data_IF_083171593879
#
_entry.id   IF_083171593879
#
_cell.length_a   1.000
_cell.length_b   1.000
_cell.length_c   1.000
_cell.angle_alpha   90.00
_cell.angle_beta   90.00
_cell.angle_gamma   90.00
#
_symmetry.space_group_name_H-M   'P 1'
#
loop_
_entity.id
_entity.type
_entity.pdbx_description
1 polymer ?
#
# COMPACT_ATOMS: atom_id res chain seq x y z
N UNK A 1 31.13 24.12 16.16
CA UNK A 1 31.01 22.75 16.99
C UNK A 1 30.64 22.00 16.38
N UNK A 2 30.97 20.64 15.91
CA UNK A 2 30.22 19.62 15.51
C UNK A 2 28.83 19.39 15.78
N UNK A 3 27.96 19.61 14.80
CA UNK A 3 27.00 18.51 15.15
C UNK A 3 26.79 16.95 15.52
N UNK A 4 25.46 16.41 16.18
CA UNK A 4 25.37 15.36 16.07
C UNK A 4 25.83 14.54 14.79
N UNK A 5 26.17 13.26 14.61
CA UNK A 5 26.01 12.75 13.12
C UNK A 5 26.86 13.41 12.60
N UNK A 6 27.82 14.53 12.91
CA UNK A 6 29.25 15.30 11.20
C UNK A 6 30.00 14.27 11.44
N UNK A 7 30.73 13.99 10.21
CA UNK A 7 31.95 13.69 10.20
C UNK A 7 33.27 14.14 10.85
N UNK A 8 33.80 13.64 11.84
CA UNK A 8 34.97 13.85 12.53
C UNK A 8 36.32 13.60 11.95
N UNK A 9 36.19 12.27 11.38
CA UNK A 9 37.72 11.14 10.93
C UNK A 9 36.82 10.15 9.85
N UNK A 10 37.52 10.74 8.64
CA UNK A 10 37.77 8.95 7.70
C UNK A 10 39.34 8.62 7.65
N UNK A 11 39.09 7.20 7.56
CA UNK A 11 40.41 6.61 7.59
C UNK A 11 40.38 5.32 6.71
N UNK A 12 40.89 5.48 5.37
CA UNK A 12 40.65 4.22 4.94
C UNK A 12 42.24 3.61 4.36
N UNK A 13 42.30 2.51 4.34
CA UNK A 13 43.55 1.34 4.16
C UNK A 13 42.71 0.60 2.34
N UNK A 14 43.97 0.58 1.95
CA UNK A 14 44.23 -0.28 0.78
C UNK A 14 42.66 -0.48 -0.16
N UNK A 15 42.38 0.76 0.06
CA UNK A 15 41.45 0.96 -1.07
C UNK A 15 41.90 2.10 -2.03
N UNK A 16 41.16 1.32 -3.53
CA UNK A 16 41.44 1.70 -4.82
C UNK A 16 42.52 2.37 -5.07
N UNK A 17 43.14 3.57 -4.96
CA UNK A 17 44.51 4.14 -5.40
C UNK A 17 45.39 4.49 -4.00
N UNK A 18 44.39 4.60 -2.82
CA UNK A 18 44.87 4.76 -1.82
C UNK A 18 46.02 3.70 -0.57
N UNK A 19 46.72 3.83 -0.52
CA UNK A 19 47.32 2.37 0.57
C UNK A 19 47.19 3.04 2.01
N UNK A 20 47.10 4.56 2.47
CA UNK A 20 46.44 4.61 4.14
C UNK A 20 46.17 6.09 3.69
N UNK A 21 45.03 6.56 4.14
CA UNK A 21 44.53 8.25 4.04
C UNK A 21 43.91 8.22 5.22
N UNK A 22 44.09 9.64 5.73
CA UNK A 22 43.33 9.90 7.11
C UNK A 22 42.93 11.27 6.56
N UNK A 23 41.88 11.71 6.87
CA UNK A 23 41.12 12.91 6.80
C UNK A 23 40.13 13.25 7.67
N UNK A 24 40.16 14.73 8.34
CA UNK A 24 39.91 15.53 9.09
C UNK A 24 38.82 16.55 8.83
N UNK A 25 37.51 16.26 8.46
CA UNK A 25 36.73 17.26 8.25
C UNK A 25 36.28 18.61 9.27
N UNK A 26 35.90 19.31 9.04
CA UNK A 26 35.23 20.75 9.83
C UNK A 26 34.29 20.65 9.99
N UNK A 27 33.11 21.52 10.83
CA UNK A 27 32.49 20.80 11.12
C UNK A 27 30.82 21.74 9.85
N UNK A 28 31.47 22.40 8.72
CA UNK A 28 30.20 23.31 8.44
C UNK A 28 31.46 22.47 6.52
N UNK A 29 31.32 23.71 5.85
CA UNK A 29 32.22 23.42 4.48
C UNK A 29 33.55 22.63 4.45
N UNK A 30 33.38 21.78 3.75
CA UNK A 30 34.35 21.16 3.12
C UNK A 30 35.07 21.00 2.10
N UNK A 31 35.73 21.48 1.16
CA UNK A 31 36.39 21.45 -0.18
C UNK A 31 37.75 19.92 -0.35
N UNK A 32 37.20 19.07 -0.83
CA UNK A 32 38.46 18.41 -1.44
C UNK A 32 38.70 19.06 -2.78
N UNK A 33 39.75 19.28 -2.76
CA UNK A 33 40.78 19.61 -4.19
C UNK A 33 41.73 19.61 -4.73
N UNK A 34 41.82 19.22 -5.87
CA UNK A 34 43.03 18.71 -6.49
C UNK A 34 42.50 18.05 -8.14
N UNK A 35 44.16 18.04 -9.20
CA UNK A 35 44.09 17.28 -10.56
C UNK A 35 43.02 16.46 -10.90
N UNK A 36 42.46 15.91 -11.62
CA UNK A 36 42.03 14.92 -12.23
C UNK A 36 42.65 13.33 -12.27
N UNK A 37 42.10 12.61 -11.74
CA UNK A 37 42.77 11.08 -11.30
C UNK A 37 43.45 10.87 -9.75
N UNK A 38 43.41 12.19 -9.29
CA UNK A 38 43.95 11.98 -7.73
C UNK A 38 43.36 11.22 -6.40
N UNK A 39 41.96 10.70 -7.04
CA UNK A 39 41.16 10.25 -6.06
C UNK A 39 39.91 11.11 -5.31
N UNK A 40 39.69 12.00 -5.84
CA UNK A 40 38.79 12.59 -5.11
C UNK A 40 37.39 12.33 -4.81
N UNK A 41 36.44 11.42 -6.02
CA UNK A 41 35.49 10.81 -6.19
C UNK A 41 35.77 9.13 -5.51
N UNK A 42 37.08 9.20 -5.50
CA UNK A 42 37.34 7.82 -4.49
C UNK A 42 37.16 7.68 -2.77
N UNK A 43 37.57 9.11 -2.70
CA UNK A 43 37.27 9.36 -1.22
C UNK A 43 35.96 10.12 -0.79
N UNK A 44 34.85 10.60 -1.60
CA UNK A 44 33.57 10.40 -1.71
C UNK A 44 32.97 8.69 -1.91
N UNK A 45 33.08 8.13 -2.01
CA UNK A 45 33.04 6.48 -2.70
C UNK A 45 33.41 5.84 -1.48
N UNK A 46 34.48 6.10 -0.95
CA UNK A 46 34.54 5.33 0.84
C UNK A 46 33.86 5.99 1.46
N UNK A 47 33.36 7.02 1.62
CA UNK A 47 32.06 7.74 3.23
C UNK A 47 30.90 7.49 2.73
N UNK A 48 30.55 7.04 1.59
CA UNK A 48 28.61 6.23 0.92
C UNK A 48 29.13 5.05 1.25
N UNK A 49 30.32 3.94 0.95
CA UNK A 49 30.66 2.69 0.82
C UNK A 49 31.07 2.07 2.94
N UNK A 50 31.64 3.65 3.57
CA UNK A 50 31.48 2.81 4.86
C UNK A 50 30.62 3.16 5.73
N UNK A 51 29.32 3.82 5.28
CA UNK A 51 28.21 4.50 5.60
C UNK A 51 26.72 3.55 5.49
N UNK A 52 27.55 2.17 4.70
CA UNK A 52 26.32 1.58 4.28
C UNK A 52 25.82 1.04 2.92
N UNK A 53 26.49 2.21 2.18
CA UNK A 53 26.13 2.39 0.71
C UNK A 53 26.89 1.14 -0.38
N UNK A 54 25.52 0.88 -1.29
CA UNK A 54 25.77 -0.04 -2.16
C UNK A 54 26.50 0.30 -3.11
N UNK A 55 27.86 -0.54 -3.97
CA UNK A 55 28.85 0.01 -5.01
C UNK A 55 27.93 0.69 -6.14
N UNK A 56 26.63 0.04 -6.38
CA UNK A 56 25.54 0.72 -7.15
C UNK A 56 25.57 2.10 -6.95
N UNK A 57 25.34 2.45 -5.97
CA UNK A 57 24.96 3.79 -5.37
C UNK A 57 25.98 4.99 -5.69
N UNK A 58 26.88 4.59 -5.75
CA UNK A 58 28.80 5.28 -6.02
C UNK A 58 28.57 5.40 -7.56
N UNK A 59 28.16 4.27 -8.34
CA UNK A 59 28.29 4.56 -9.68
C UNK A 59 29.76 4.03 -10.59
N UNK A 60 30.52 3.97 -9.36
CA UNK A 60 32.16 3.39 -10.33
C UNK A 60 32.29 1.97 -10.30
N UNK A 61 30.79 1.05 -9.69
CA UNK A 61 31.77 -0.39 -10.24
C UNK A 61 30.72 -1.47 -9.42
N UNK A 62 30.08 -2.21 -9.82
CA UNK A 62 28.85 -3.18 -9.47
C UNK A 62 29.17 -3.92 -8.31
N UNK A 63 30.49 -4.31 -8.22
CA UNK A 63 31.16 -5.02 -6.92
C UNK A 63 32.25 -4.50 -5.75
N UNK A 64 31.99 -4.83 -4.48
CA UNK A 64 32.87 -4.25 -3.72
C UNK A 64 34.12 -4.55 -3.58
N UNK A 65 34.29 -5.74 -4.24
CA UNK A 65 35.56 -6.56 -4.18
C UNK A 65 36.66 -5.13 -5.31
N UNK A 66 35.71 -4.19 -6.11
CA UNK A 66 36.65 -3.59 -7.13
C UNK A 66 36.94 -1.84 -6.56
N UNK A 67 36.66 -1.56 -5.32
CA UNK A 67 37.33 -0.82 -4.25
C UNK A 67 38.33 -1.42 -3.88
N UNK A 68 38.60 -2.69 -3.73
CA UNK A 68 39.75 -3.17 -3.36
C UNK A 68 41.53 -2.56 -4.09
N UNK A 69 42.31 -2.33 -3.74
CA UNK A 69 43.70 -1.92 -4.10
C UNK A 69 44.30 -2.96 -5.04
N UNK A 70 44.44 -2.55 -5.83
CA UNK A 70 45.15 -3.68 -6.44
C UNK A 70 46.67 -4.11 -6.03
N UNK A 71 46.94 -6.17 -6.22
CA UNK A 71 47.65 -6.08 -4.88
C UNK A 71 47.63 -6.29 -3.94
N UNK A 72 46.23 -5.45 -2.80
CA UNK A 72 46.06 -5.76 -1.38
C UNK A 72 45.01 -6.84 -1.03
N UNK A 73 44.76 -7.89 0.00
CA UNK A 73 44.17 -9.28 -0.40
C UNK A 73 43.04 -8.46 0.41
N UNK A 74 42.54 -7.55 0.83
CA UNK A 74 41.70 -6.48 1.67
C UNK A 74 41.64 -5.13 1.55
N UNK A 75 40.73 -4.28 1.73
CA UNK A 75 40.22 -3.18 1.90
C UNK A 75 39.65 -2.47 3.41
N UNK A 76 40.06 -1.44 3.95
CA UNK A 76 39.35 -1.26 5.29
C UNK A 76 38.69 -0.09 5.17
N UNK A 77 37.64 0.62 5.56
CA UNK A 77 36.93 1.73 5.85
C UNK A 77 36.52 1.99 6.80
N UNK A 78 37.22 3.43 8.03
CA UNK A 78 36.73 3.59 9.30
C UNK A 78 36.15 4.76 9.17
N UNK A 79 35.54 5.16 9.40
CA UNK A 79 34.62 6.57 9.94
C UNK A 79 34.08 6.78 10.93
N UNK A 80 33.93 8.15 11.94
CA UNK A 80 34.08 8.62 12.84
C UNK A 80 33.29 9.80 12.76
N UNK A 81 31.69 9.59 13.78
CA UNK A 81 30.43 9.82 13.24
C UNK A 81 31.01 10.94 14.96
N UNK A 82 30.14 11.98 15.04
CA UNK A 82 30.15 12.95 16.53
C UNK A 82 28.70 12.21 16.84
N UNK A 83 28.67 12.03 18.31
CA UNK A 83 27.98 11.27 19.08
C UNK A 83 27.18 12.82 19.32
N UNK A 84 26.00 12.45 20.17
CA UNK A 84 25.23 13.38 20.78
C UNK A 84 25.81 13.40 22.24
N UNK A 85 27.02 13.17 22.52
CA UNK A 85 27.77 13.69 23.82
C UNK A 85 28.75 14.94 23.11
N UNK A 86 28.96 15.39 23.69
CA UNK A 86 30.32 16.77 23.56
C UNK A 86 31.74 15.72 23.35
N UNK A 87 32.66 15.68 22.55
CA UNK A 87 33.79 14.91 22.72
C UNK A 87 33.86 13.37 22.71
N UNK A 88 32.54 12.53 22.13
CA UNK A 88 32.72 11.75 22.19
C UNK A 88 32.02 11.22 20.83
N UNK A 89 32.71 9.94 20.19
CA UNK A 89 32.55 9.58 18.80
C UNK A 89 32.09 8.33 18.56
N UNK A 90 31.12 7.92 17.51
CA UNK A 90 31.19 6.41 17.32
C UNK A 90 31.95 6.16 16.06
N UNK A 91 32.73 5.03 15.81
CA UNK A 91 33.43 4.35 14.86
C UNK A 91 32.97 3.38 14.31
N UNK A 92 32.51 4.19 13.30
CA UNK A 92 31.93 2.77 11.88
C UNK A 92 33.03 1.66 10.90
N UNK A 93 33.33 0.81 11.12
CA UNK A 93 34.41 0.41 10.40
C UNK A 93 33.37 -0.52 9.21
N UNK A 94 33.73 -0.40 8.02
CA UNK A 94 33.51 -1.66 7.02
C UNK A 94 34.79 -2.17 6.56
N UNK A 95 35.04 -3.73 5.98
CA UNK A 95 35.98 -4.21 5.84
C UNK A 95 36.02 -4.99 4.84
N UNK A 96 36.66 -5.48 4.11
CA UNK A 96 35.75 -5.90 2.91
C UNK A 96 37.26 -6.68 1.92
N UNK A 97 37.31 -7.56 1.00
CA UNK A 97 38.15 -8.53 0.56
C UNK A 97 37.79 -8.88 -1.14
N UNK A 98 38.49 -9.02 -2.20
CA UNK A 98 38.73 -9.68 -2.99
C UNK A 98 37.44 -10.85 -3.69
N UNK A 99 37.15 -11.35 -2.55
CA UNK A 99 36.05 -12.76 -2.48
C UNK A 99 34.90 -11.92 -2.10
N UNK A 100 34.31 -11.22 -2.27
CA UNK A 100 33.49 -10.09 -1.87
C UNK A 100 33.05 -10.32 -0.58
N UNK A 101 33.36 -10.64 0.53
CA UNK A 101 33.77 -11.36 2.11
C UNK A 101 33.41 -9.75 2.50
N UNK A 102 32.29 -9.21 3.07
CA UNK A 102 32.38 -8.30 4.03
C UNK A 102 32.06 -7.84 5.27
N UNK A 103 32.45 -7.48 6.17
CA UNK A 103 32.48 -7.30 7.74
C UNK A 103 31.91 -5.79 7.86
N UNK A 104 31.37 -5.85 8.92
CA UNK A 104 30.60 -4.49 9.60
C UNK A 104 31.19 -4.30 10.91
N UNK A 105 31.76 -3.67 11.75
CA UNK A 105 31.63 -3.15 13.45
C UNK A 105 31.27 -1.69 13.42
N UNK A 106 30.60 -1.29 14.72
CA UNK A 106 30.35 -0.84 15.21
C UNK A 106 30.78 -0.20 16.63
N UNK A 107 31.46 0.47 17.03
CA UNK A 107 32.42 0.72 18.57
C UNK A 107 33.31 -0.29 18.19
N UNK A 108 33.75 -1.03 17.55
CA UNK A 108 34.94 -1.95 17.86
C UNK A 108 33.64 -3.38 17.58
N UNK A 109 32.74 -3.46 17.96
CA UNK A 109 31.65 -4.76 17.67
C UNK A 109 31.05 -5.01 16.34
N UNK A 110 31.22 -5.96 16.02
CA UNK A 110 31.01 -6.81 15.04
C UNK A 110 29.29 -6.85 14.99
N UNK A 111 28.83 -6.20 14.01
CA UNK A 111 26.95 -5.92 13.52
C UNK A 111 26.68 -6.30 12.26
N UNK A 112 25.43 -5.94 12.43
CA UNK A 112 24.93 -6.50 10.82
C UNK A 112 24.63 -4.98 9.96
N UNK A 113 24.72 -5.05 8.62
CA UNK A 113 24.41 -4.09 7.69
C UNK A 113 22.89 -3.29 8.05
N UNK A 114 22.25 -3.99 8.66
CA UNK A 114 20.69 -3.50 8.79
C UNK A 114 20.73 -2.21 10.14
N UNK A 115 22.01 -2.81 11.15
CA UNK A 115 21.81 -2.48 12.28
C UNK A 115 23.06 -1.27 12.25
N UNK A 116 23.86 -1.10 11.09
CA UNK A 116 24.67 0.42 10.74
C UNK A 116 23.44 1.48 9.74
N UNK A 117 22.90 0.41 9.40
CA UNK A 117 21.85 1.32 8.76
C UNK A 117 20.91 1.91 9.55
N UNK A 118 19.85 1.22 10.71
CA UNK A 118 19.31 1.98 11.79
C UNK A 118 20.23 3.33 12.24
N UNK A 119 21.41 2.73 13.08
CA UNK A 119 22.23 3.56 13.21
C UNK A 119 22.27 5.44 12.28
N UNK A 120 22.78 4.97 11.41
CA UNK A 120 22.97 5.96 10.71
C UNK A 120 21.45 6.93 10.54
N UNK A 121 20.61 5.90 10.20
CA UNK A 121 18.97 6.58 10.49
C UNK A 121 18.71 7.60 11.45
N UNK A 122 19.18 7.81 12.88
CA UNK A 122 19.38 8.32 14.26
C UNK A 122 19.70 9.77 13.70
N UNK A 123 20.74 9.71 12.83
CA UNK A 123 21.73 10.94 12.45
C UNK A 123 21.18 11.66 11.29
N UNK A 124 19.86 11.18 10.57
CA UNK A 124 19.43 11.67 9.71
C UNK A 124 20.55 11.69 8.28
N UNK A 125 21.16 10.39 8.33
CA UNK A 125 21.72 10.30 7.47
C UNK A 125 21.18 9.35 6.20
N UNK A 126 21.00 9.69 5.05
CA UNK A 126 20.72 8.88 4.48
C UNK A 126 21.60 8.41 2.98
N UNK A 127 22.60 7.09 2.62
CA UNK A 127 22.96 7.12 1.85
C UNK A 127 22.82 6.68 0.51
N UNK A 128 21.53 6.17 0.20
CA UNK A 128 20.97 6.30 -0.64
C UNK A 128 19.77 7.47 -1.59
N UNK A 129 19.92 8.25 -0.54
CA UNK A 129 19.15 9.75 -0.97
C UNK A 129 20.02 10.88 -1.77
N UNK A 130 19.27 10.81 -3.33
CA UNK A 130 20.31 11.58 -4.12
C UNK A 130 19.93 12.59 -3.96
N UNK A 131 19.37 13.97 -2.91
CA UNK A 131 19.52 14.88 -2.40
C UNK A 131 20.29 15.36 -1.35
N UNK A 132 20.85 13.77 -0.61
CA UNK A 132 22.00 13.86 0.14
C UNK A 132 23.27 13.89 -0.39
N UNK A 133 23.06 12.79 -1.16
CA UNK A 133 24.87 12.23 -2.38
C UNK A 133 24.46 11.97 -3.25
N UNK A 134 24.63 12.72 -3.89
CA UNK A 134 24.93 13.05 -5.56
C UNK A 134 26.33 12.70 -5.94
N UNK A 135 26.15 11.27 -6.56
CA UNK A 135 27.11 10.62 -7.54
C UNK A 135 27.31 11.51 -8.72
N UNK A 136 28.66 11.54 -9.45
CA UNK A 136 28.95 12.22 -10.58
C UNK A 136 28.21 11.61 -11.42
N UNK A 137 27.87 10.11 -11.37
CA UNK A 137 27.51 9.47 -12.77
C UNK A 137 25.96 9.85 -12.69
N UNK A 138 25.41 10.25 -11.36
CA UNK A 138 23.69 10.05 -10.92
C UNK A 138 23.22 11.56 -11.42
N UNK A 139 23.83 11.98 -11.54
CA UNK A 139 23.76 13.77 -11.64
C UNK A 139 22.52 13.70 -13.14
N UNK A 140 22.49 13.13 -13.76
CA UNK A 140 21.30 13.35 -14.57
C UNK A 140 20.02 12.45 -14.37
N UNK A 141 20.38 11.30 -13.50
CA UNK A 141 19.30 10.72 -13.10
C UNK A 141 18.14 11.98 -11.94
N UNK A 142 19.38 12.68 -11.24
CA UNK A 142 18.66 13.67 -10.01
C UNK A 142 17.86 14.78 -11.08
N UNK A 143 18.08 14.96 -12.59
CA UNK A 143 17.66 16.10 -13.56
C UNK A 143 16.44 15.22 -14.07
N UNK A 144 16.09 14.16 -14.01
CA UNK A 144 15.03 13.28 -14.60
C UNK A 144 13.86 13.14 -13.35
N UNK A 145 14.28 13.19 -12.61
CA UNK A 145 13.27 13.12 -11.55
C UNK A 145 11.83 13.66 -11.77
N UNK A 146 10.75 13.73 -11.58
CA UNK A 146 9.32 14.30 -11.38
C UNK A 146 9.14 15.66 -10.32
N UNK A 147 8.47 16.91 -10.64
CA UNK A 147 8.47 17.39 -9.10
C UNK A 147 8.13 16.54 -7.75
N UNK A 148 7.04 15.58 -7.97
CA UNK A 148 6.57 14.81 -7.19
C UNK A 148 7.43 14.37 -6.61
N UNK A 149 9.08 13.73 -7.00
CA UNK A 149 9.48 12.06 -6.92
C UNK A 149 10.54 13.48 -5.71
N UNK A 150 10.95 14.79 -6.40
CA UNK A 150 12.06 15.37 -5.91
C UNK A 150 11.54 15.63 -4.61
N UNK A 151 10.15 16.31 -4.47
CA UNK A 151 9.62 16.51 -3.41
C UNK A 151 9.52 15.00 -2.32
N UNK A 152 9.22 13.99 -2.52
CA UNK A 152 9.62 13.09 -1.78
C UNK A 152 10.47 13.07 -1.40
N UNK A 153 12.30 12.63 -2.23
CA UNK A 153 12.97 13.20 -1.79
C UNK A 153 13.76 13.72 -0.83
N UNK A 154 13.56 15.17 -1.59
CA UNK A 154 13.59 16.49 -0.25
C UNK A 154 13.07 16.13 0.97
N UNK A 155 11.54 15.62 1.01
CA UNK A 155 11.14 15.54 2.19
C UNK A 155 11.49 14.24 3.38
N UNK A 156 11.90 13.05 2.28
CA UNK A 156 12.90 11.96 3.15
C UNK A 156 14.20 12.73 3.80
N UNK A 157 14.99 13.83 3.10
CA UNK A 157 16.14 14.20 3.47
C UNK A 157 15.79 15.35 4.73
N UNK A 158 14.94 16.07 4.30
CA UNK A 158 14.43 17.05 6.07
C UNK A 158 13.79 17.08 6.41
N UNK A 159 12.90 16.14 6.29
CA UNK A 159 11.67 15.81 7.69
C UNK A 159 11.80 15.22 8.66
N UNK A 160 11.14 14.57 9.44
CA UNK A 160 11.39 13.97 10.69
C UNK A 160 9.91 12.40 9.78
N UNK A 161 10.72 11.55 10.06
CA UNK A 161 10.10 10.30 9.98
C UNK A 161 8.50 10.44 10.30
N UNK A 162 7.98 11.22 11.07
CA UNK A 162 6.81 11.00 11.90
C UNK A 162 6.03 12.06 10.46
N UNK A 163 6.30 12.98 10.12
CA UNK A 163 5.74 13.63 9.03
C UNK A 163 5.58 12.90 7.51
N UNK A 164 6.35 11.81 7.03
CA UNK A 164 6.38 11.42 5.84
C UNK A 164 5.65 10.16 6.24
N UNK A 165 5.55 9.37 7.57
CA UNK A 165 4.20 8.48 7.89
C UNK A 165 2.75 9.25 8.07
N UNK A 166 3.13 10.52 8.47
CA UNK A 166 1.76 10.91 7.96
C UNK A 166 1.10 11.39 6.74
N UNK A 167 1.90 12.14 5.61
CA UNK A 167 1.87 11.90 5.00
C UNK A 167 1.36 10.37 3.79
N UNK A 168 1.91 9.27 4.08
CA UNK A 168 1.82 8.09 3.51
C UNK A 168 0.10 7.73 3.72
N UNK A 169 0.50 7.97 5.41
CA UNK A 169 -1.62 7.55 5.96
C UNK A 169 -2.43 8.69 5.40
N UNK A 170 -2.04 9.85 5.11
CA UNK A 170 -3.34 10.76 4.05
C UNK A 170 -3.84 10.46 2.93
N UNK A 171 -2.46 9.91 1.85
CA UNK A 171 -2.71 9.62 0.75
C UNK A 171 -3.30 8.08 0.77
N UNK A 172 -3.00 7.43 1.76
CA UNK A 172 -3.71 5.48 1.58
C UNK A 172 -5.54 6.37 2.31
N UNK A 173 -5.46 6.92 3.01
CA UNK A 173 -6.95 7.49 3.14
C UNK A 173 -7.70 8.24 2.50
N UNK A 174 -7.12 8.99 1.23
CA UNK A 174 -7.38 9.89 -0.03
C UNK A 174 -8.05 8.30 -0.98
N UNK A 175 -7.42 7.56 -0.88
CA UNK A 175 -7.47 6.26 -2.02
C UNK A 175 -8.55 5.47 -1.49
N UNK A 176 -8.60 5.13 -0.22
CA UNK A 176 -9.93 4.75 0.48
C UNK A 176 -11.24 5.47 -0.04
N UNK A 177 -11.04 6.75 0.80
CA UNK A 177 -12.01 7.48 0.37
C UNK A 177 -12.51 7.66 -1.02
N UNK A 178 -12.10 7.22 -1.66
CA UNK A 178 -12.31 7.37 -3.62
C UNK A 178 -13.34 6.26 -3.76
N UNK A 179 -12.53 5.23 -3.62
CA UNK A 179 -13.15 3.92 -3.60
C UNK A 179 -14.35 3.72 -2.76
N UNK A 180 -14.25 4.06 -1.92
CA UNK A 180 -15.75 4.25 -0.88
C UNK A 180 -16.67 4.97 -1.33
N UNK A 181 -16.22 6.36 -1.81
CA UNK A 181 -17.25 7.21 -2.60
C UNK A 181 -17.85 6.18 -4.14
N UNK A 182 -16.90 5.59 -4.42
CA UNK A 182 -16.85 5.10 -6.11
C UNK A 182 -18.09 3.89 -5.74
N UNK A 183 -18.23 3.27 -4.73
CA UNK A 183 -18.57 2.20 -4.27
C UNK A 183 -20.15 2.92 -3.94
N UNK A 184 -20.07 3.57 -3.06
CA UNK A 184 -21.64 4.47 -2.91
C UNK A 184 -22.10 4.87 -4.01
N UNK A 185 -21.74 5.50 -4.91
CA UNK A 185 -22.52 5.64 -6.06
C UNK A 185 -22.87 4.81 -7.01
N UNK A 186 -22.09 3.28 -7.08
CA UNK A 186 -22.61 2.17 -7.53
C UNK A 186 -23.91 1.52 -6.66
N UNK A 187 -23.57 1.51 -4.99
CA UNK A 187 -25.04 0.67 -5.06
C UNK A 187 -26.39 2.13 -4.94
N UNK A 188 -25.84 3.22 -4.89
CA UNK A 188 -27.33 3.80 -4.79
C UNK A 188 -27.62 3.94 -6.11
N UNK A 189 -26.86 3.82 -7.04
CA UNK A 189 -27.63 3.47 -8.43
C UNK A 189 -28.20 2.26 -8.82
N UNK A 190 -27.62 0.96 -8.37
CA UNK A 190 -28.25 -0.39 -7.83
C UNK A 190 -29.55 -0.40 -7.26
N UNK A 191 -29.54 0.20 -5.65
CA UNK A 191 -30.89 0.44 -4.94
C UNK A 191 -31.87 1.48 -6.08
N UNK A 192 -31.95 2.30 -6.80
CA UNK A 192 -32.97 3.39 -7.45
C UNK A 192 -33.65 1.78 -8.47
N UNK A 193 -32.31 1.29 -9.37
CA UNK A 193 -33.07 0.02 -10.07
C UNK A 193 -33.86 -0.69 -9.46
N UNK A 194 -33.26 -1.27 -8.27
CA UNK A 194 -34.59 -2.31 -7.16
C UNK A 194 -35.90 -1.91 -6.78
N UNK A 195 -35.66 -0.45 -6.71
CA UNK A 195 -37.00 0.38 -5.94
C UNK A 195 -37.74 0.13 -7.11
N UNK A 196 -37.40 0.58 -8.45
CA UNK A 196 -38.20 1.14 -9.62
C UNK A 196 -38.73 -0.97 -10.40
N UNK A 197 -38.14 -1.89 -9.74
CA UNK A 197 -38.07 -2.86 -10.47
C UNK A 197 -39.73 -3.55 -9.45
N UNK A 198 -39.34 -3.42 -8.17
CA UNK A 198 -40.29 -3.72 -6.81
C UNK A 198 -41.45 -2.76 -7.26
N UNK A 199 -41.42 -1.91 -7.40
CA UNK A 199 -42.82 -0.81 -7.50
C UNK A 199 -43.70 -1.32 -8.60
N UNK A 200 -42.76 -1.89 -10.01
CA UNK A 200 -43.86 -2.19 -10.90
C UNK A 200 -43.99 -3.29 -10.81
N UNK A 201 -43.20 -4.23 -10.10
CA UNK A 201 -43.80 -5.86 -9.38
C UNK A 201 -45.00 -5.75 -8.47
N UNK A 202 -45.23 -4.97 -7.57
CA UNK A 202 -46.25 -4.77 -6.56
C UNK A 202 -47.12 -4.34 -7.65
N UNK A 203 -47.59 -3.33 -8.44
CA UNK A 203 -48.61 -3.33 -9.22
C UNK A 203 -49.19 -4.42 -9.82
N UNK A 204 -48.81 -5.73 -10.23
CA UNK A 204 -48.66 -6.78 -10.88
C UNK A 204 -49.34 -7.84 -10.01
N UNK A 205 -48.93 -7.85 -8.34
CA UNK A 205 -49.29 -8.48 -7.49
C UNK A 205 -50.68 -8.03 -6.78
N UNK A 206 -50.68 -6.85 -6.72
CA UNK A 206 -52.13 -6.42 -6.69
C UNK A 206 -52.85 -7.05 -7.52
N UNK A 207 -52.25 -6.86 -8.51
CA UNK A 207 -53.58 -6.92 -9.72
C UNK A 207 -54.22 -8.79 -9.98
N UNK A 208 -52.67 -9.69 -9.43
CA UNK A 208 -53.08 -11.02 -9.36
C UNK A 208 -53.70 -11.47 -8.20
N UNK A 209 -53.80 -10.82 -7.07
CA UNK A 209 -54.56 -10.87 -6.30
C UNK A 209 -56.02 -10.20 -6.09
N UNK A 210 -56.64 -9.26 -7.31
CA UNK A 210 -57.56 -9.11 -7.11
C UNK A 210 -58.13 -9.85 -8.10
N UNK A 211 -57.68 -10.25 -9.16
CA UNK A 211 -58.02 -12.12 -9.86
C UNK A 211 -58.24 -12.94 -8.82
N UNK A 212 -57.49 -13.47 -7.77
CA UNK A 212 -57.75 -14.09 -7.24
C UNK A 212 -59.46 -13.94 -6.32
N UNK A 213 -59.45 -12.39 -5.96
CA UNK A 213 -61.15 -12.45 -5.57
C UNK A 213 -62.10 -12.66 -5.72
N UNK A 214 -61.58 -12.23 -7.06
CA UNK A 214 -62.79 -12.45 -8.55
C UNK A 214 -63.38 -13.76 -8.68
N UNK A 215 -61.96 -14.66 -8.66
CA UNK A 215 -62.17 -16.70 -9.24
C UNK A 215 -62.94 -17.00 -8.09
N UNK A 216 -62.50 -16.50 -6.59
CA UNK A 216 -63.05 -17.07 -5.51
C UNK A 216 -64.72 -17.00 -5.56
N UNK A 217 -65.29 -15.37 -5.85
CA UNK A 217 -66.54 -15.02 -6.16
C UNK A 217 -67.15 -15.28 -7.53
N UNK A 218 -66.56 -16.13 -8.74
CA UNK A 218 -67.34 -17.01 -9.97
C UNK A 218 -67.56 -18.37 -9.10
N UNK A 219 -66.44 -18.59 -8.14
CA UNK A 219 -66.57 -20.33 -7.54
C UNK A 219 -68.12 -20.08 -6.45
N UNK A 220 -68.22 -19.18 -5.59
CA UNK A 220 -69.39 -19.33 -4.98
C UNK A 220 -70.76 -18.62 -5.84
N UNK A 221 -70.43 -17.79 -6.65
CA UNK A 221 -72.20 -17.60 -7.84
C UNK A 221 -72.04 -19.28 -8.61
N UNK A 222 -71.27 -20.00 -8.86
CA UNK A 222 -71.53 -20.88 -9.30
C UNK A 222 -72.12 -22.25 -8.51
N UNK A 223 -71.81 -21.81 -7.24
CA UNK A 223 -72.28 -22.87 -5.96
C UNK A 223 -74.03 -22.33 -5.92
N UNK A 224 -74.28 -20.85 -5.83
CA UNK A 224 -75.54 -20.69 -5.88
C UNK A 224 -76.69 -20.82 -7.08
N UNK A 225 -75.99 -21.05 -8.26
CA UNK A 225 -76.29 -21.08 -9.30
C UNK A 225 -77.18 -22.65 -8.81
N UNK A 226 -76.10 -23.53 -8.91
CA UNK A 226 -76.07 -25.06 -8.51
C UNK A 226 -77.02 -25.31 -7.34
N UNK A 227 -77.13 -24.81 -6.48
CA UNK A 227 -78.15 -24.53 -5.29
C UNK A 227 -80.13 -24.17 -5.74
N UNK A 228 -79.77 -23.19 -6.24
CA UNK A 228 -80.81 -22.77 -7.30
C UNK A 228 -81.41 -24.18 -8.18
N UNK A 229 -80.90 -24.63 -8.89
CA UNK A 229 -80.98 -25.50 -9.90
C UNK A 229 -81.92 -26.46 -8.92
N UNK A 230 -80.95 -26.89 -8.11
CA UNK A 230 -81.49 -27.89 -7.22
C UNK A 230 -82.45 -27.56 -6.51
N UNK A 231 -82.77 -26.95 -6.50
CA UNK A 231 -83.94 -25.80 -5.40
C UNK A 231 -85.56 -26.22 -6.34
N UNK A 232 -85.13 -25.86 -7.84
CA UNK A 232 -86.50 -25.86 -8.90
C UNK A 232 -86.70 -27.02 -9.02
N UNK A 233 -85.37 -27.97 -9.23
CA UNK A 233 -85.98 -29.49 -9.69
C UNK A 233 -86.61 -30.35 -8.43
N UNK A 234 -85.99 -30.14 -7.18
CA UNK A 234 -86.91 -30.27 -5.69
C UNK A 234 -88.04 -30.11 -5.75
N UNK A 235 -88.37 -28.53 -5.78
CA UNK A 235 -89.87 -27.69 -5.79
C UNK A 235 -90.57 -28.84 -6.95
N UNK A 236 -90.21 -29.17 -8.16
CA UNK A 236 -91.15 -29.93 -9.33
C UNK A 236 -90.79 -31.62 -8.98
N UNK A 237 -89.93 -32.31 -8.41
CA UNK A 237 -90.37 -33.40 -7.49
C UNK A 237 -91.04 -33.37 -6.20
N UNK A 238 -91.48 -32.29 -5.68
CA UNK A 238 -92.82 -32.23 -4.49
C UNK A 238 -93.77 -32.35 -5.48
N UNK A 239 -93.59 -31.22 -6.29
CA UNK A 239 -95.30 -30.78 -7.27
C UNK A 239 -95.42 -32.57 -7.55
N UNK A 240 -94.59 -33.07 -8.40
CA UNK A 240 -94.88 -34.59 -9.05
C UNK A 240 -95.34 -35.67 -7.74
N UNK A 241 -94.22 -35.06 -7.11
CA UNK A 241 -95.25 -36.35 -5.70
C UNK A 241 -96.58 -36.21 -5.24
N UNK A 242 -96.97 -35.14 -5.17
CA UNK A 242 -98.10 -34.30 -4.36
C UNK A 242 -99.18 -34.80 -5.70
N UNK A 243 -99.13 -34.90 -7.17
CA UNK A 243 -100.00 -35.54 -8.23
C UNK A 243 -99.83 -37.18 -8.34
N UNK A 244 -98.70 -37.93 -7.59
CA UNK A 244 -98.68 -38.84 -7.56
C UNK A 244 -99.76 -39.41 -6.48
N UNK A 245 -99.54 -38.76 -5.14
CA UNK A 245 -100.08 -39.14 -4.06
C UNK A 245 -101.47 -39.12 -3.97
N UNK A 246 -102.16 -38.03 -5.13
CA UNK A 246 -103.64 -37.60 -5.62
C UNK A 246 -104.10 -38.67 -6.34
N UNK A 247 -103.31 -39.38 -7.73
CA UNK A 247 -103.51 -40.02 -8.38
C UNK A 247 -103.90 -41.33 -8.03
N UNK A 248 -102.69 -42.47 -6.63
CA UNK A 248 -102.72 -43.04 -5.85
C UNK A 248 -104.00 -42.90 -5.09
N UNK A 249 -104.52 -42.09 -4.68
CA UNK A 249 -106.09 -41.95 -3.89
C UNK A 249 -107.17 -42.27 -4.92
N UNK A 250 -106.91 -41.69 -6.15
CA UNK A 250 -108.45 -41.91 -7.09
C UNK A 250 -108.18 -43.88 -7.80
N UNK A 251 -107.32 -44.23 -7.79
CA UNK A 251 -107.45 -45.60 -7.94
C UNK A 251 -107.48 -46.58 -6.56
N UNK A 252 -108.08 -46.44 -5.70
CA UNK A 252 -108.48 -46.87 -4.38
C UNK A 252 -110.37 -46.93 -4.00
N UNK A 253 -110.82 -46.08 -5.33
CA UNK A 253 -112.23 -46.11 -5.43
C UNK A 253 -113.21 -46.87 -6.19
#
# INVERSE_FOLDING_TARGET
MFKPGSIRKVEVKDFVTYSHVEMYPGPHLNMLIGPNGTGKSTIVAAIILGLGGNPKSVGRGHKISEYVKRGCSSATINIYLQSDEENRFHKIAREFDFREKSSWKLDNRTVRLEDILNFIKKYNIQVDNLCQFLPQDKVQDFAKLNKQELLKETQKALCRFDLLEKQEQLISNRSQHTELHNSIDKHTKKLREAEQANSLLEGRVQSFNKKKEFDFMIENIDRKIAWRQYEGIKDQLIEIKNDRNEAQKVNHE
#
